data_IF_976270506517
#
_entry.id   IF_976270506517
#
_cell.length_a   1.000
_cell.length_b   1.000
_cell.length_c   1.000
_cell.angle_alpha   90.00
_cell.angle_beta   90.00
_cell.angle_gamma   90.00
#
_symmetry.space_group_name_H-M   'P 1'
#
loop_
_entity.id
_entity.type
_entity.pdbx_description
1 polymer ?
#
# COMPACT_ATOMS: atom_id res chain seq x y z
N UNK A 1 -6.82 -14.59 -0.57
CA UNK A 1 -5.39 -14.17 -0.74
C UNK A 1 -4.72 -13.74 0.48
N UNK A 2 -3.24 -14.05 0.60
CA UNK A 2 -2.30 -12.90 1.37
C UNK A 2 -1.68 -11.97 0.61
N UNK A 3 -1.65 -10.74 1.04
CA UNK A 3 -0.34 -9.64 0.40
C UNK A 3 0.08 -9.35 1.53
N UNK A 4 1.31 -8.11 1.19
CA UNK A 4 1.80 -7.43 2.21
C UNK A 4 2.22 -6.55 2.00
N UNK A 5 1.60 -5.28 2.95
CA UNK A 5 1.80 -3.60 2.29
C UNK A 5 3.41 -3.72 2.73
N UNK A 6 4.16 -2.82 2.64
CA UNK A 6 5.36 -2.32 4.08
C UNK A 6 6.02 -1.06 3.55
N UNK A 7 6.22 -0.14 4.03
CA UNK A 7 6.55 1.14 4.01
C UNK A 7 8.27 0.76 4.30
N UNK A 8 9.30 0.92 3.28
CA UNK A 8 10.39 0.30 3.25
C UNK A 8 11.83 1.20 3.85
N UNK A 9 11.20 2.35 3.71
CA UNK A 9 11.98 3.84 3.81
C UNK A 9 13.02 3.79 2.92
N UNK A 10 13.46 3.22 2.14
CA UNK A 10 14.45 2.92 1.36
C UNK A 10 14.71 1.32 1.74
N UNK A 11 14.97 0.98 -0.07
CA UNK A 11 15.64 -0.46 -0.32
C UNK A 11 16.85 -0.69 -0.59
N UNK A 12 17.80 0.55 -0.41
CA UNK A 12 18.76 0.07 -0.23
C UNK A 12 19.69 -0.33 0.91
N UNK A 13 19.08 -0.46 2.18
CA UNK A 13 19.65 -0.66 3.19
C UNK A 13 19.58 -2.43 3.56
N UNK A 14 20.69 -3.02 3.74
CA UNK A 14 21.11 -4.68 3.34
C UNK A 14 20.36 -5.20 5.22
N UNK A 15 20.08 -4.88 5.54
CA UNK A 15 18.62 -5.04 6.63
C UNK A 15 17.61 -4.74 5.89
N UNK A 16 17.04 -3.89 6.05
CA UNK A 16 15.49 -3.63 4.90
C UNK A 16 15.34 -5.04 4.13
N UNK A 17 16.41 -4.79 3.04
CA UNK A 17 16.63 -5.80 1.94
C UNK A 17 16.50 -7.52 2.20
N UNK A 18 16.90 -8.07 3.56
CA UNK A 18 16.92 -8.84 4.60
C UNK A 18 15.73 -9.26 5.07
N UNK A 19 15.06 -8.04 5.92
CA UNK A 19 13.79 -8.62 6.29
C UNK A 19 12.61 -8.71 5.69
N UNK A 20 12.79 -8.34 4.38
CA UNK A 20 11.54 -8.31 3.51
C UNK A 20 11.70 -9.71 2.84
N UNK A 21 13.00 -10.07 2.53
CA UNK A 21 13.43 -11.45 2.05
C UNK A 21 12.40 -12.48 3.48
N UNK A 22 13.35 -12.00 3.97
CA UNK A 22 12.53 -12.68 4.62
C UNK A 22 10.78 -13.39 5.11
N UNK A 23 9.90 -11.80 5.38
CA UNK A 23 8.75 -11.78 5.51
C UNK A 23 8.07 -12.03 3.82
N UNK A 24 8.53 -11.98 2.76
CA UNK A 24 8.54 -13.04 1.93
C UNK A 24 8.60 -14.52 1.82
N UNK A 25 9.63 -15.04 2.26
CA UNK A 25 10.12 -16.72 2.63
C UNK A 25 8.79 -17.17 3.61
N UNK A 26 8.66 -16.42 4.75
CA UNK A 26 7.49 -16.76 5.82
C UNK A 26 6.43 -16.92 5.63
N UNK A 27 6.11 -15.34 5.19
CA UNK A 27 4.44 -15.58 4.85
C UNK A 27 4.24 -16.08 3.41
N UNK A 28 4.67 -15.95 2.25
CA UNK A 28 4.36 -16.39 0.94
C UNK A 28 3.46 -15.91 0.23
N UNK A 29 3.51 -14.09 0.67
CA UNK A 29 2.40 -13.28 0.04
C UNK A 29 2.04 -13.56 -1.43
N UNK A 30 0.91 -13.56 -2.37
CA UNK A 30 0.82 -13.83 -3.60
C UNK A 30 1.21 -12.21 -4.10
N UNK A 31 0.65 -11.32 -3.16
CA UNK A 31 0.60 -9.70 -4.14
C UNK A 31 1.86 -9.34 -2.73
N UNK A 32 2.88 -8.35 -3.25
CA UNK A 32 3.67 -7.93 -1.99
C UNK A 32 3.63 -5.94 -3.04
N UNK A 33 3.29 -4.88 -1.85
CA UNK A 33 3.15 -3.78 -2.01
C UNK A 33 4.28 -2.78 -1.16
N UNK A 34 5.14 -2.25 -2.05
CA UNK A 34 6.11 -1.76 -1.27
C UNK A 34 5.80 -0.07 -1.35
N UNK A 35 6.50 0.76 -0.44
CA UNK A 35 6.14 2.11 -0.62
C UNK A 35 7.35 2.93 0.21
N UNK A 36 7.85 4.02 -0.15
CA UNK A 36 9.59 4.57 -0.02
C UNK A 36 10.37 3.54 -0.28
N UNK A 37 10.36 3.61 -1.84
CA UNK A 37 11.43 2.23 -1.86
C UNK A 37 12.72 3.31 -2.62
N UNK A 38 12.51 4.28 -2.78
CA UNK A 38 14.07 4.86 -2.89
C UNK A 38 14.71 4.84 -4.13
N UNK A 39 14.30 3.87 -4.63
CA UNK A 39 15.63 3.41 -5.75
C UNK A 39 15.06 3.25 -6.67
N UNK A 40 15.79 3.21 -7.83
CA UNK A 40 15.72 3.16 -9.43
C UNK A 40 15.06 1.69 -9.40
N UNK A 41 14.43 1.76 -10.59
CA UNK A 41 13.65 0.62 -11.14
C UNK A 41 14.77 -0.86 -11.03
N UNK A 42 15.73 -0.68 -12.03
CA UNK A 42 16.95 -1.47 -12.35
C UNK A 42 16.69 -2.29 -10.30
N UNK A 43 17.27 -1.80 -9.84
CA UNK A 43 17.62 -2.06 -8.46
C UNK A 43 16.50 -2.75 -7.86
N UNK A 44 15.07 -2.36 -7.70
CA UNK A 44 13.82 -2.88 -7.56
C UNK A 44 13.76 -4.27 -7.82
N UNK A 45 13.86 -4.47 -9.59
CA UNK A 45 13.37 -5.63 -9.85
C UNK A 45 14.28 -6.92 -9.48
N UNK A 46 15.95 -6.50 -9.43
CA UNK A 46 16.93 -7.34 -8.29
C UNK A 46 16.76 -7.86 -7.29
N UNK A 47 15.71 -7.23 -6.38
CA UNK A 47 15.34 -7.62 -5.19
C UNK A 47 13.80 -8.08 -5.51
N UNK A 48 13.25 -8.29 -6.42
CA UNK A 48 11.59 -8.75 -6.43
C UNK A 48 12.08 -10.06 -7.03
N UNK A 49 12.70 -10.31 -7.68
CA UNK A 49 13.37 -11.87 -8.61
C UNK A 49 13.87 -12.73 -7.29
N UNK A 50 14.42 -11.95 -6.49
CA UNK A 50 15.12 -12.59 -4.86
C UNK A 50 14.39 -12.90 -3.96
N UNK A 51 13.00 -12.34 -4.17
CA UNK A 51 11.96 -12.51 -3.34
C UNK A 51 10.56 -13.71 -4.14
N UNK A 52 11.74 -14.18 -5.39
CA UNK A 52 10.41 -14.70 -5.86
C UNK A 52 9.09 -14.17 -6.64
N UNK A 53 9.12 -13.41 -7.18
CA UNK A 53 8.07 -12.71 -7.89
C UNK A 53 8.66 -12.96 -9.34
N UNK A 54 7.66 -13.36 -10.25
CA UNK A 54 7.31 -13.24 -11.44
C UNK A 54 7.17 -11.76 -12.37
N UNK A 55 5.70 -10.96 -11.58
CA UNK A 55 5.41 -9.39 -12.55
C UNK A 55 5.52 -8.29 -11.16
N UNK A 56 5.35 -7.17 -11.91
CA UNK A 56 5.49 -5.91 -11.47
C UNK A 56 4.28 -4.98 -11.95
N UNK A 57 4.43 -4.10 -10.93
CA UNK A 57 4.39 -2.33 -11.58
C UNK A 57 5.15 -1.33 -10.93
N UNK A 58 5.74 -0.29 -11.02
CA UNK A 58 6.85 0.59 -10.52
C UNK A 58 6.77 1.78 -10.35
N UNK A 59 6.14 2.49 -9.89
CA UNK A 59 6.69 4.03 -9.82
C UNK A 59 7.90 4.56 -9.22
N UNK A 60 8.38 5.06 -10.34
CA UNK A 60 10.31 5.76 -9.80
C UNK A 60 10.09 6.67 -8.79
N UNK A 61 11.03 6.40 -7.97
CA UNK A 61 10.83 7.94 -7.26
C UNK A 61 10.94 9.04 -7.43
N UNK A 62 11.07 10.28 -7.27
CA UNK A 62 11.35 11.59 -7.36
C UNK A 62 12.46 12.08 -6.13
N UNK A 63 13.80 12.01 -6.99
CA UNK A 63 15.09 12.06 -6.28
C UNK A 63 15.32 11.39 -5.85
N UNK A 64 14.97 11.57 -4.08
CA UNK A 64 15.67 10.70 -2.82
C UNK A 64 14.20 10.51 -2.52
N UNK A 65 12.79 10.54 -2.62
CA UNK A 65 11.81 10.51 -1.98
C UNK A 65 10.81 9.15 -2.76
N UNK A 66 10.29 9.09 -2.23
CA UNK A 66 8.65 7.92 -2.54
C UNK A 66 9.42 6.87 -3.30
N UNK A 67 8.76 6.40 -4.79
CA UNK A 67 8.68 5.35 -5.09
C UNK A 67 7.95 4.02 -4.58
N UNK A 68 6.84 3.34 -5.24
CA UNK A 68 6.04 2.79 -5.17
C UNK A 68 6.18 1.30 -5.79
N UNK A 69 6.45 0.19 -5.41
CA UNK A 69 6.00 -1.12 -6.26
C UNK A 69 5.17 -2.07 -5.41
N UNK A 70 4.21 -2.79 -6.90
CA UNK A 70 3.76 -4.14 -6.85
C UNK A 70 4.50 -4.98 -7.42
N UNK A 71 4.43 -6.29 -6.37
CA UNK A 71 4.71 -7.89 -7.17
C UNK A 71 3.92 -8.50 -7.02
N UNK A 72 3.52 -9.43 -7.78
CA UNK A 72 2.63 -10.50 -7.93
C UNK A 72 3.23 -11.82 -7.86
N UNK A 73 2.65 -13.06 -7.60
CA UNK A 73 2.74 -13.92 -8.35
C UNK A 73 2.30 -14.46 -9.31
N UNK A 74 2.48 -15.43 -10.60
CA UNK A 74 2.28 -15.80 -11.90
C UNK A 74 0.76 -16.39 -11.45
N UNK A 75 0.43 -16.56 -10.71
CA UNK A 75 -1.01 -17.57 -10.32
C UNK A 75 -2.18 -16.22 -9.95
N UNK A 76 -2.01 -14.98 -10.18
CA UNK A 76 -2.33 -13.73 -10.03
C UNK A 76 -2.34 -12.86 -11.24
N UNK A 77 -3.46 -12.25 -11.80
CA UNK A 77 -3.61 -11.56 -12.69
C UNK A 77 -3.98 -9.92 -12.19
N UNK A 78 -2.70 -9.15 -12.71
CA UNK A 78 -2.63 -8.54 -12.01
C UNK A 78 -3.52 -7.01 -13.29
N UNK A 79 -4.20 -6.02 -13.31
CA UNK A 79 -4.47 -5.10 -14.25
C UNK A 79 -4.61 -3.34 -13.44
N UNK A 80 -3.71 -2.92 -14.00
CA UNK A 80 -3.48 -1.82 -13.60
C UNK A 80 -4.27 -0.59 -14.22
N UNK A 81 -5.17 0.09 -13.53
CA UNK A 81 -6.64 0.81 -13.89
C UNK A 81 -6.07 2.41 -13.91
N UNK A 82 -5.46 2.37 -12.80
CA UNK A 82 -4.71 3.73 -12.52
C UNK A 82 -3.63 3.80 -11.79
N UNK A 83 -2.34 4.76 -12.00
CA UNK A 83 -1.37 4.89 -11.35
C UNK A 83 -0.81 6.52 -11.03
N UNK A 84 -0.13 6.66 -9.74
CA UNK A 84 0.31 7.93 -9.70
C UNK A 84 1.22 7.46 -8.38
N UNK A 85 1.94 8.63 -8.05
CA UNK A 85 3.08 8.67 -6.98
C UNK A 85 2.30 8.09 -5.66
N UNK A 86 0.89 8.39 -5.49
CA UNK A 86 0.35 7.76 -4.22
C UNK A 86 -0.67 6.84 -4.28
N UNK A 87 -0.92 5.78 -5.50
CA UNK A 87 -2.02 5.38 -5.68
C UNK A 87 -1.78 4.40 -6.92
N UNK A 88 -1.99 3.00 -6.57
CA UNK A 88 -1.53 2.42 -7.57
C UNK A 88 -3.12 1.62 -7.63
N UNK A 89 -3.82 1.57 -8.40
CA UNK A 89 -5.43 1.02 -8.42
C UNK A 89 -5.60 -0.40 -9.61
N UNK A 90 -5.97 -1.55 -9.12
CA UNK A 90 -5.86 -2.46 -9.84
C UNK A 90 -7.19 -3.17 -10.01
N UNK A 91 -7.41 -3.98 -10.91
CA UNK A 91 -8.25 -5.14 -11.02
C UNK A 91 -7.56 -6.27 -10.90
N UNK A 92 -7.83 -7.17 -10.13
CA UNK A 92 -7.76 -8.25 -9.62
C UNK A 92 -8.20 -10.01 -9.91
N UNK A 93 -7.65 -10.77 -10.31
CA UNK A 93 -8.44 -11.88 -10.53
C UNK A 93 -7.39 -13.39 -10.49
N UNK A 94 -7.36 -14.43 -9.52
CA UNK A 94 -6.75 -15.61 -9.56
C UNK A 94 -7.91 -16.54 -9.52
N UNK A 95 -6.93 -18.20 -10.45
CA UNK A 95 -7.93 -19.20 -10.97
C UNK A 95 -7.88 -19.95 -9.52
N UNK A 96 -6.68 -19.85 -8.69
CA UNK A 96 -6.25 -20.59 -7.34
C UNK A 96 -6.77 -20.17 -5.78
N UNK A 97 -6.72 -18.65 -5.72
CA UNK A 97 -7.74 -18.56 -4.59
C UNK A 97 -8.20 -17.38 -4.73
N UNK A 98 -9.14 -17.31 -3.74
CA UNK A 98 -10.40 -16.17 -3.81
C UNK A 98 -9.52 -14.29 -3.49
N UNK A 99 -9.93 -13.79 -4.37
CA UNK A 99 -9.80 -12.33 -4.62
C UNK A 99 -10.34 -11.28 -4.23
N UNK A 100 -10.41 -10.16 -3.63
CA UNK A 100 -11.10 -8.80 -4.05
C UNK A 100 -10.84 -8.41 -5.52
N UNK A 101 -11.78 -8.23 -6.20
CA UNK A 101 -11.75 -8.00 -7.69
C UNK A 101 -11.27 -6.89 -7.57
N UNK A 102 -10.82 -5.71 -7.05
CA UNK A 102 -10.71 -4.25 -6.62
C UNK A 102 -9.54 -4.46 -6.15
N UNK A 103 -8.43 -3.92 -5.93
CA UNK A 103 -7.33 -3.55 -4.96
C UNK A 103 -6.71 -2.22 -5.19
N UNK A 104 -6.96 -1.00 -4.20
CA UNK A 104 -6.12 0.25 -4.09
C UNK A 104 -4.43 -0.11 -3.51
N UNK A 105 -3.48 0.27 -4.00
CA UNK A 105 -2.20 0.07 -3.08
C UNK A 105 -2.12 1.90 -2.61
N UNK A 106 -1.63 2.06 -1.39
CA UNK A 106 -2.37 3.67 -1.42
C UNK A 106 -1.16 3.93 -0.48
N UNK A 107 -0.29 4.92 -0.60
CA UNK A 107 0.67 5.62 -0.20
C UNK A 107 0.42 6.84 0.36
N UNK A 108 -0.37 7.14 1.27
CA UNK A 108 -0.76 8.57 1.63
C UNK A 108 0.14 10.34 1.60
N UNK A 109 0.29 10.72 1.28
CA UNK A 109 0.82 11.79 1.08
C UNK A 109 1.45 12.43 2.80
N UNK A 110 2.74 12.97 2.91
CA UNK A 110 2.93 13.36 4.58
C UNK A 110 2.85 15.02 4.64
N UNK A 111 2.19 15.65 3.61
CA UNK A 111 2.25 17.33 3.31
C UNK A 111 0.31 17.00 3.18
N UNK A 112 -0.20 17.60 4.32
CA UNK A 112 -2.13 17.76 4.49
C UNK A 112 -2.62 17.85 3.21
N UNK A 113 -2.16 18.86 2.91
CA UNK A 113 -2.79 19.56 1.57
C UNK A 113 -3.03 18.67 0.49
N UNK A 114 -1.76 17.60 0.05
CA UNK A 114 -1.64 16.76 -0.82
C UNK A 114 -2.42 15.57 -0.58
N UNK A 115 -2.63 14.76 0.74
CA UNK A 115 -3.34 14.09 1.43
C UNK A 115 -4.29 14.28 1.10
N UNK A 116 -5.02 15.38 1.20
CA UNK A 116 -6.61 15.84 0.71
C UNK A 116 -7.06 15.41 -0.50
N UNK A 117 -5.76 15.62 -1.72
CA UNK A 117 -6.07 15.53 -3.02
C UNK A 117 -5.83 14.21 -3.12
N UNK A 118 -4.99 13.01 -2.81
CA UNK A 118 -4.66 11.75 -2.61
C UNK A 118 -6.29 11.10 -2.07
N UNK A 119 -7.00 11.78 -0.93
CA UNK A 119 -8.63 11.34 -0.21
C UNK A 119 -9.46 10.89 -1.56
N UNK A 120 -9.37 12.62 -2.35
CA UNK A 120 -10.42 12.76 -3.28
C UNK A 120 -10.13 11.76 -4.67
N UNK A 121 -8.87 11.53 -5.14
CA UNK A 121 -8.82 10.37 -6.04
C UNK A 121 -9.09 9.07 -5.21
N UNK A 122 -9.08 8.70 -4.33
CA UNK A 122 -9.65 7.50 -3.72
C UNK A 122 -11.52 7.28 -3.74
N UNK A 123 -11.73 8.45 -3.58
CA UNK A 123 -13.14 9.20 -3.40
C UNK A 123 -13.88 8.56 -4.44
N UNK A 124 -13.22 9.21 -5.83
CA UNK A 124 -13.48 8.94 -7.37
C UNK A 124 -13.35 7.90 -7.32
N UNK A 125 -12.40 7.03 -7.13
CA UNK A 125 -12.29 5.39 -7.52
C UNK A 125 -13.33 4.41 -6.92
N UNK A 126 -13.55 4.66 -5.70
CA UNK A 126 -15.05 4.05 -4.82
C UNK A 126 -16.06 4.46 -5.60
N UNK A 127 -16.55 5.36 -5.84
CA UNK A 127 -17.54 5.99 -7.34
C UNK A 127 -17.46 4.95 -8.08
N UNK A 128 -16.89 4.54 -8.86
CA UNK A 128 -16.65 3.75 -9.84
C UNK A 128 -16.53 2.14 -9.92
N UNK A 129 -15.98 1.96 -8.92
CA UNK A 129 -15.56 0.37 -8.48
C UNK A 129 -17.59 -0.11 -8.04
N UNK A 130 -17.32 -1.06 -9.54
CA UNK A 130 -18.59 -2.53 -9.27
C UNK A 130 -18.18 -3.35 -8.48
N UNK A 131 -17.85 -3.74 -7.21
CA UNK A 131 -17.62 -5.03 -6.84
C UNK A 131 -16.79 -5.43 -5.43
N UNK A 132 -16.39 -6.22 -5.02
CA UNK A 132 -15.48 -6.25 -3.59
C UNK A 132 -13.90 -5.52 -4.31
N UNK A 133 -13.88 -4.73 -3.12
CA UNK A 133 -12.70 -3.99 -2.87
C UNK A 133 -12.01 -3.85 -1.59
N UNK A 134 -10.86 -3.92 -2.16
CA UNK A 134 -9.57 -3.55 -0.67
C UNK A 134 -8.86 -2.73 -1.10
N UNK A 135 -8.81 -1.54 -0.07
CA UNK A 135 -7.76 -0.91 0.16
C UNK A 135 -6.62 -0.96 0.88
N UNK A 136 -5.55 -0.67 0.87
CA UNK A 136 -4.38 -1.42 1.51
C UNK A 136 -2.91 -0.83 1.56
N UNK A 137 -2.28 -0.37 2.35
CA UNK A 137 -1.02 0.83 2.18
C UNK A 137 -0.41 1.35 3.61
N UNK A 138 -0.16 2.72 3.20
CA UNK A 138 -0.37 3.76 4.69
C UNK A 138 -0.63 4.87 4.21
N UNK A 139 -1.51 5.46 4.75
CA UNK A 139 -2.60 6.30 4.41
C UNK A 139 -2.05 7.56 5.16
N UNK A 140 -1.02 7.53 6.01
CA UNK A 140 -0.59 8.33 7.06
C UNK A 140 -0.76 9.37 7.77
N UNK A 141 -2.68 8.52 8.27
CA UNK A 141 -3.92 9.33 9.23
C UNK A 141 -3.94 8.43 9.99
N UNK A 142 -4.76 8.56 11.40
CA UNK A 142 -5.42 7.36 12.14
C UNK A 142 -6.83 8.15 12.68
N UNK A 143 -7.09 6.80 12.39
CA UNK A 143 -8.42 6.52 13.40
C UNK A 143 -9.21 6.82 14.35
N UNK A 144 -8.06 6.82 15.55
CA UNK A 144 -8.11 6.76 16.70
C UNK A 144 -6.75 7.49 17.12
N UNK A 145 -6.86 8.27 18.21
CA UNK A 145 -5.97 8.54 19.18
C UNK A 145 -4.92 7.50 19.92
N UNK A 146 -5.74 6.41 19.99
CA UNK A 146 -5.34 5.19 20.48
C UNK A 146 -4.13 4.38 19.36
N UNK A 147 -3.84 4.61 17.94
CA UNK A 147 -3.25 4.39 17.22
C UNK A 147 -2.05 5.06 16.98
N UNK A 148 -1.43 5.92 18.12
CA UNK A 148 -0.44 7.00 18.02
C UNK A 148 0.01 6.50 19.53
N UNK A 149 1.02 6.50 19.80
CA UNK A 149 2.04 6.29 20.76
C UNK A 149 3.59 7.12 21.30
N UNK A 150 2.86 7.77 22.27
CA UNK A 150 3.77 8.85 22.33
C UNK A 150 3.85 10.56 21.19
N UNK A 151 4.30 11.21 21.34
CA UNK A 151 4.46 13.20 20.90
C UNK A 151 3.43 13.45 20.66
N UNK A 152 2.60 14.52 20.08
CA UNK A 152 2.25 15.38 20.48
C UNK A 152 0.44 14.65 20.39
N UNK A 153 -1.25 15.07 20.96
CA UNK A 153 -2.06 14.53 20.16
C UNK A 153 -2.30 14.76 18.85
N UNK A 154 -3.18 14.58 17.94
CA UNK A 154 -3.71 14.61 16.84
C UNK A 154 -4.56 15.27 16.93
N UNK A 155 -4.57 16.43 16.37
CA UNK A 155 -6.10 17.24 16.44
C UNK A 155 -7.37 16.56 16.13
N UNK A 156 -8.38 16.66 17.27
CA UNK A 156 -9.54 15.65 16.92
C UNK A 156 -10.07 16.00 15.63
N UNK A 157 -10.01 17.06 14.63
CA UNK A 157 -10.34 17.61 13.63
C UNK A 157 -9.98 16.40 12.70
N UNK A 158 -8.93 16.69 12.89
CA UNK A 158 -7.86 15.77 11.45
C UNK A 158 -8.39 13.89 11.39
N UNK A 159 -8.61 13.45 12.96
CA UNK A 159 -9.38 11.96 12.85
C UNK A 159 -10.67 12.15 12.24
N UNK A 160 -11.75 12.88 12.59
CA UNK A 160 -12.97 13.00 11.98
C UNK A 160 -13.00 13.63 10.84
N UNK A 161 -11.83 13.88 9.92
CA UNK A 161 -11.72 14.26 8.47
C UNK A 161 -11.48 12.67 7.88
N UNK A 162 -10.46 12.11 8.15
CA UNK A 162 -9.95 11.00 7.98
C UNK A 162 -11.40 10.06 8.10
N UNK A 163 -12.04 10.11 9.32
CA UNK A 163 -13.36 9.04 9.47
C UNK A 163 -14.34 9.39 8.18
N UNK A 164 -14.52 10.58 8.11
CA UNK A 164 -15.66 10.78 7.57
C UNK A 164 -15.15 10.48 5.67
N UNK A 165 -13.92 10.94 5.69
CA UNK A 165 -13.31 9.89 4.02
C UNK A 165 -13.47 8.68 3.79
N UNK A 166 -13.16 7.54 5.26
CA UNK A 166 -13.16 6.45 5.06
C UNK A 166 -14.74 6.23 4.84
N UNK A 167 -15.48 6.56 5.52
CA UNK A 167 -17.26 6.38 5.91
C UNK A 167 -17.52 7.01 4.37
N UNK A 168 -17.22 7.87 3.51
CA UNK A 168 -17.76 8.50 2.02
C UNK A 168 -17.33 7.63 1.50
N UNK A 169 -16.30 6.58 1.32
CA UNK A 169 -15.93 6.17 0.30
C UNK A 169 -16.57 3.84 0.22
N UNK A 170 -17.85 3.58 1.77
CA UNK A 170 -18.18 2.87 2.33
C UNK A 170 -16.77 1.63 2.87
N UNK A 171 -15.63 2.32 3.29
CA UNK A 171 -14.77 1.42 3.92
C UNK A 171 -15.08 1.27 5.36
N UNK A 172 -14.92 -0.26 5.74
CA UNK A 172 -14.43 -0.65 6.99
C UNK A 172 -13.19 -0.85 6.93
N UNK A 173 -12.66 -0.46 8.33
CA UNK A 173 -11.25 -1.22 8.71
C UNK A 173 -11.62 -2.47 9.08
N UNK A 174 -10.52 -3.43 8.23
CA UNK A 174 -10.32 -5.16 8.15
C UNK A 174 -9.43 -5.53 9.48
N UNK A 175 -9.43 -4.29 10.90
CA UNK A 175 -8.28 -4.36 11.46
C UNK A 175 -6.94 -4.96 11.41
N UNK A 176 -6.12 -5.45 12.26
CA UNK A 176 -4.48 -5.98 11.90
C UNK A 176 -4.42 -7.08 13.46
N UNK A 177 -3.59 -8.00 12.85
CA UNK A 177 -3.02 -9.24 13.65
C UNK A 177 -0.94 -8.66 13.45
N UNK A 178 -1.07 -8.04 14.67
CA UNK A 178 0.74 -7.83 15.17
C UNK A 178 1.02 -7.20 16.33
N UNK A 179 2.22 -6.78 15.98
CA UNK A 179 2.50 -5.33 17.40
C UNK A 179 1.92 -4.17 17.16
N UNK A 180 1.23 -3.61 18.09
CA UNK A 180 0.55 -2.57 17.31
C UNK A 180 0.99 -1.12 16.99
N UNK A 181 2.92 -1.11 17.06
CA UNK A 181 3.62 -0.13 17.50
C UNK A 181 5.05 -0.55 17.11
N UNK A 182 5.72 -0.27 16.05
CA UNK A 182 7.00 -0.22 15.35
C UNK A 182 7.67 0.88 15.72
#
# INVERSE_FOLDING_TARGET
MNALAWNCQGLGVALTVRNLKEECFRRKPLIVFLMETKQKAKYVRKIRRRCGFQEEWLVDPVGRSGGLAIWWAESVKVEILFSSVNIIHTRVSSSVVDTPEFISFIYGPPIEEDRKLCWQEVTRISRNVNGSWLCMGDFNDILSQSEKMGGDLRAWRKILNFRSFIAGCDLDDLGYTGARFT
#
